data_IF_979653269000
#
_entry.id   IF_979653269000
#
_cell.length_a   1.000
_cell.length_b   1.000
_cell.length_c   1.000
_cell.angle_alpha   90.00
_cell.angle_beta   90.00
_cell.angle_gamma   90.00
#
_symmetry.space_group_name_H-M   'P 1'
#
loop_
_entity.id
_entity.type
_entity.pdbx_description
1 polymer ?
#
# COMPACT_ATOMS: atom_id res chain seq x y z
N UNK A 1 27.15 -5.84 -6.27
CA UNK A 1 25.70 -6.08 -5.61
C UNK A 1 25.05 -6.29 -7.11
N UNK A 2 23.65 -6.41 -7.09
CA UNK A 2 22.72 -6.72 -7.93
C UNK A 2 22.14 -5.19 -7.39
N UNK A 3 21.49 -4.25 -7.91
CA UNK A 3 20.74 -3.38 -8.10
C UNK A 3 19.47 -3.80 -7.54
N UNK A 4 18.80 -3.75 -6.41
CA UNK A 4 17.67 -3.86 -5.57
C UNK A 4 16.19 -3.61 -6.21
N UNK A 5 15.74 -4.46 -6.90
CA UNK A 5 14.35 -4.14 -7.34
C UNK A 5 13.76 -3.76 -6.44
N UNK A 6 12.61 -2.64 -6.58
CA UNK A 6 11.43 -2.09 -5.94
C UNK A 6 10.69 -3.29 -6.05
N UNK A 7 9.68 -3.46 -4.94
CA UNK A 7 8.62 -4.36 -4.80
C UNK A 7 7.44 -4.03 -5.57
N UNK A 8 7.30 -5.29 -6.34
CA UNK A 8 5.77 -5.15 -7.20
C UNK A 8 4.68 -5.02 -6.05
N UNK A 9 4.19 -3.78 -6.20
CA UNK A 9 2.69 -3.83 -4.97
C UNK A 9 1.56 -4.30 -6.41
N UNK A 10 0.15 -5.42 -6.03
CA UNK A 10 -1.01 -5.38 -6.18
C UNK A 10 -1.70 -5.41 -4.98
N UNK A 11 -2.35 -4.52 -4.83
CA UNK A 11 -2.88 -4.72 -3.11
C UNK A 11 -4.09 -3.73 -2.89
N UNK A 12 -4.97 -4.12 -2.18
CA UNK A 12 -6.09 -3.16 -1.84
C UNK A 12 -5.57 -2.66 -0.31
N UNK A 13 -6.06 -1.35 0.21
CA UNK A 13 -5.61 -1.20 1.60
C UNK A 13 -7.15 -1.27 1.71
N UNK A 14 -7.19 -1.25 3.15
CA UNK A 14 -8.28 -1.16 4.10
C UNK A 14 -8.50 -0.89 5.21
N UNK A 15 -9.26 -0.10 6.04
CA UNK A 15 -9.86 -0.33 7.25
C UNK A 15 -9.62 -1.43 8.13
N UNK A 16 -8.92 -1.73 9.25
CA UNK A 16 -8.83 -3.01 9.92
C UNK A 16 -10.38 -3.02 10.70
N UNK A 17 -10.81 -4.19 10.31
CA UNK A 17 -11.84 -4.43 11.16
C UNK A 17 -11.64 -4.84 12.65
N UNK A 18 -12.45 -4.98 13.58
CA UNK A 18 -12.81 -5.22 14.91
C UNK A 18 -12.39 -6.61 15.43
N UNK A 19 -13.05 -7.60 14.57
CA UNK A 19 -12.48 -8.24 14.80
C UNK A 19 -11.33 -8.98 14.14
N UNK A 20 -10.87 -8.49 13.16
CA UNK A 20 -9.62 -8.96 12.90
C UNK A 20 -8.54 -9.22 13.76
N UNK A 21 -7.21 -10.33 13.49
CA UNK A 21 -6.65 -10.31 14.34
C UNK A 21 -5.24 -11.06 13.51
N UNK A 22 -3.82 -10.97 14.18
CA UNK A 22 -2.69 -11.90 13.17
C UNK A 22 -2.88 -13.32 13.67
N UNK A 23 -3.22 -14.07 12.41
CA UNK A 23 -3.34 -15.70 12.57
C UNK A 23 -2.07 -16.39 12.06
N UNK A 24 -0.37 -15.97 11.66
CA UNK A 24 0.64 -16.39 10.74
C UNK A 24 1.11 -15.53 9.87
N UNK A 25 1.71 -15.90 9.61
CA UNK A 25 2.69 -15.65 8.09
C UNK A 25 2.84 -16.01 6.74
N UNK A 26 3.03 -15.90 5.58
CA UNK A 26 2.93 -16.18 4.37
C UNK A 26 4.45 -15.03 3.72
N UNK A 27 4.63 -15.96 3.16
CA UNK A 27 6.16 -15.54 2.27
C UNK A 27 6.03 -14.88 0.84
N UNK A 28 6.41 -13.56 0.91
CA UNK A 28 6.25 -13.17 -0.66
C UNK A 28 7.21 -12.45 -1.01
N UNK A 29 8.27 -12.58 -1.91
CA UNK A 29 9.25 -13.15 -2.56
C UNK A 29 9.98 -12.68 -1.50
N UNK A 30 10.64 -14.01 -0.53
CA UNK A 30 11.01 -13.83 0.42
C UNK A 30 11.15 -13.71 0.94
N UNK A 31 10.17 -12.54 1.81
CA UNK A 31 10.04 -11.73 3.24
C UNK A 31 8.98 -12.06 3.42
N UNK A 32 8.82 -12.31 5.11
CA UNK A 32 7.77 -13.04 5.88
C UNK A 32 6.73 -11.78 6.40
N UNK A 33 5.43 -12.06 5.71
CA UNK A 33 4.46 -10.75 6.02
C UNK A 33 3.56 -11.58 6.65
N UNK A 34 3.01 -10.92 8.15
CA UNK A 34 2.04 -11.17 9.37
C UNK A 34 0.41 -11.28 8.01
N UNK A 35 0.07 -12.49 8.22
CA UNK A 35 -1.04 -12.83 7.51
C UNK A 35 -2.23 -12.08 9.00
N UNK A 36 -3.34 -11.64 8.39
CA UNK A 36 -4.56 -11.20 9.43
C UNK A 36 -5.63 -11.91 8.49
N UNK A 37 -6.53 -12.74 9.95
CA UNK A 37 -8.19 -13.60 9.71
C UNK A 37 -8.84 -12.58 10.17
N UNK A 38 -10.39 -12.78 9.78
CA UNK A 38 -11.31 -11.57 9.91
C UNK A 38 -11.63 -10.67 9.51
N UNK A 39 -11.23 -10.45 8.12
CA UNK A 39 -11.59 -9.19 7.20
C UNK A 39 -12.47 -9.88 6.37
N UNK A 40 -13.30 -10.60 6.46
CA UNK A 40 -14.34 -11.10 5.86
C UNK A 40 -15.35 -10.86 6.16
N UNK A 41 -15.62 -10.39 7.19
CA UNK A 41 -16.93 -9.29 7.72
C UNK A 41 -16.89 -7.80 6.73
N UNK A 42 -17.88 -7.24 7.14
CA UNK A 42 -17.92 -6.22 6.83
C UNK A 42 -17.21 -5.06 7.16
N UNK A 43 -15.57 -4.80 6.21
CA UNK A 43 -14.71 -4.18 6.27
C UNK A 43 -15.23 -2.41 6.81
N UNK A 44 -15.26 -1.89 8.23
CA UNK A 44 -15.37 -0.44 8.29
C UNK A 44 -14.64 0.52 7.04
N UNK A 45 -15.55 1.65 7.13
CA UNK A 45 -14.64 2.65 6.26
C UNK A 45 -13.57 2.87 6.94
N UNK A 46 -12.51 3.37 6.27
CA UNK A 46 -11.56 4.33 6.44
C UNK A 46 -11.84 6.04 7.11
N UNK A 47 -11.71 6.13 8.15
CA UNK A 47 -12.76 7.63 8.98
C UNK A 47 -12.04 9.17 8.43
N UNK A 48 -11.78 9.05 6.65
CA UNK A 48 -11.94 9.91 5.91
C UNK A 48 -12.29 10.39 4.88
N UNK A 49 -13.03 11.36 4.37
CA UNK A 49 -13.64 11.45 3.04
C UNK A 49 -12.49 11.87 1.94
N UNK A 50 -13.15 11.31 0.96
CA UNK A 50 -12.98 10.91 -0.48
C UNK A 50 -11.95 12.22 -0.90
N UNK A 51 -12.39 13.69 -0.54
CA UNK A 51 -12.13 14.93 -1.18
C UNK A 51 -10.70 15.10 -0.19
N UNK A 52 -10.64 14.85 1.32
CA UNK A 52 -9.77 14.74 2.35
C UNK A 52 -8.30 13.89 1.87
N UNK A 53 -9.22 12.88 1.24
CA UNK A 53 -7.93 11.85 0.95
C UNK A 53 -6.97 12.67 -0.76
N UNK A 54 -8.40 12.40 -1.48
CA UNK A 54 -7.86 13.35 -2.70
C UNK A 54 -6.70 14.79 -2.56
N UNK A 55 -7.23 15.86 -1.50
CA UNK A 55 -6.36 17.00 -1.56
C UNK A 55 -5.10 16.98 -1.04
N UNK A 56 -4.78 15.89 0.20
CA UNK A 56 -3.76 14.97 0.70
C UNK A 56 -2.53 14.43 -0.64
N UNK A 57 -3.11 13.84 -1.70
CA UNK A 57 -2.75 13.46 -2.67
C UNK A 57 -1.99 14.49 -3.55
N UNK A 58 -3.01 15.48 -4.11
CA UNK A 58 -2.34 16.65 -5.15
C UNK A 58 -1.73 17.34 -4.15
N UNK A 59 -1.22 17.24 -2.93
CA UNK A 59 0.01 17.90 -2.51
C UNK A 59 1.60 16.75 -2.89
N UNK A 60 0.95 15.72 -3.15
CA UNK A 60 2.30 15.32 -3.30
C UNK A 60 3.20 15.33 -4.88
N UNK A 61 4.61 15.90 -5.18
CA UNK A 61 4.95 16.23 -6.13
C UNK A 61 5.16 15.23 -6.99
N UNK A 62 4.47 15.34 -8.35
CA UNK A 62 4.41 14.70 -9.68
C UNK A 62 3.37 13.68 -9.49
N UNK A 63 2.36 13.49 -8.32
CA UNK A 63 1.01 12.95 -8.64
C UNK A 63 0.14 13.52 -9.34
N UNK A 64 -0.88 12.48 -10.43
CA UNK A 64 -1.80 13.43 -11.10
C UNK A 64 -2.80 12.63 -10.29
N UNK A 65 -4.22 13.24 -10.05
CA UNK A 65 -5.35 12.26 -9.55
C UNK A 65 -6.47 13.11 -10.12
N UNK A 66 -7.36 12.54 -10.50
CA UNK A 66 -8.97 12.97 -10.84
C UNK A 66 -9.66 12.63 -10.12
N UNK A 67 -10.77 13.79 -10.27
CA UNK A 67 -11.96 13.61 -9.13
C UNK A 67 -13.04 12.22 -9.54
N UNK A 68 -12.73 11.14 -9.77
CA UNK A 68 -12.89 9.77 -10.11
C UNK A 68 -12.51 8.90 -9.35
N UNK A 69 -11.51 9.26 -8.75
CA UNK A 69 -10.53 8.71 -7.46
C UNK A 69 -8.76 7.72 -8.39
N UNK A 70 -8.67 8.08 -9.76
CA UNK A 70 -7.85 7.68 -10.33
C UNK A 70 -6.53 8.22 -10.18
N UNK A 71 -5.87 8.01 -10.09
CA UNK A 71 -3.80 8.89 -10.04
C UNK A 71 -3.40 7.63 -10.72
N UNK A 72 -1.97 8.38 -10.88
CA UNK A 72 -1.00 8.18 -11.10
C UNK A 72 0.29 8.84 -10.66
N UNK A 73 1.09 7.99 -9.77
CA UNK A 73 2.43 8.47 -9.39
C UNK A 73 3.41 8.11 -9.81
N UNK A 74 4.92 9.10 -10.27
CA UNK A 74 5.63 8.30 -10.88
C UNK A 74 6.83 9.31 -9.70
N UNK A 75 7.93 8.72 -9.98
CA UNK A 75 9.33 9.85 -9.55
C UNK A 75 10.65 8.66 -10.08
N UNK A 76 11.51 9.41 -9.61
CA UNK A 76 13.32 8.69 -10.02
C UNK A 76 13.40 8.52 -8.79
N UNK A 77 14.24 7.40 -8.40
CA UNK A 77 14.88 6.83 -6.85
C UNK A 77 16.11 7.72 -6.94
N UNK A 78 15.87 8.78 -5.99
CA UNK A 78 17.28 9.17 -5.53
C UNK A 78 18.51 8.29 -4.66
N UNK A 79 19.50 7.86 -5.27
CA UNK A 79 20.95 7.11 -4.83
C UNK A 79 20.77 5.98 -5.45
N UNK A 80 19.99 5.82 -6.11
CA UNK A 80 20.88 3.92 -6.39
C UNK A 80 21.56 4.21 -7.85
N UNK A 81 22.40 2.88 -8.77
CA UNK A 81 23.38 3.39 -9.83
C UNK A 81 22.47 3.30 -10.88
N UNK A 82 21.20 2.93 -11.35
CA UNK A 82 19.95 3.48 -12.37
C UNK A 82 19.31 4.23 -12.19
N UNK A 83 18.84 5.11 -13.33
CA UNK A 83 17.27 5.78 -13.40
C UNK A 83 16.04 4.75 -13.16
N UNK A 84 15.92 4.72 -12.39
CA UNK A 84 14.80 3.38 -11.84
C UNK A 84 13.48 4.39 -11.48
N UNK A 85 13.23 4.59 -12.89
CA UNK A 85 12.03 5.01 -12.93
C UNK A 85 10.93 4.31 -11.62
N UNK A 86 9.91 4.79 -11.22
CA UNK A 86 8.70 4.05 -10.43
C UNK A 86 7.52 4.94 -10.53
N UNK A 87 6.63 3.78 -10.63
CA UNK A 87 5.60 4.22 -10.26
C UNK A 87 4.50 3.69 -10.11
N UNK A 88 3.33 4.05 -9.29
CA UNK A 88 2.19 3.74 -9.06
C UNK A 88 0.89 3.91 -9.48
N UNK A 89 0.14 3.16 -10.06
CA UNK A 89 -1.31 3.68 -10.14
C UNK A 89 -2.44 3.33 -9.60
N UNK A 90 -3.13 3.80 -8.50
CA UNK A 90 -4.35 3.78 -7.94
C UNK A 90 -5.83 3.80 -8.45
N UNK A 91 -6.64 3.80 -7.20
CA UNK A 91 -8.25 3.94 -7.67
C UNK A 91 -8.51 4.02 -6.10
N UNK A 92 -9.04 5.02 -5.97
CA UNK A 92 -9.80 5.40 -4.40
C UNK A 92 -11.09 5.04 -4.67
N UNK A 93 -12.04 4.00 -3.33
CA UNK A 93 -13.21 4.30 -3.68
C UNK A 93 -13.87 4.47 -2.19
N UNK A 94 -15.18 4.96 -1.97
CA UNK A 94 -16.05 6.02 -0.96
C UNK A 94 -17.33 5.56 -1.43
N UNK A 95 -18.01 5.41 -0.42
CA UNK A 95 -19.50 5.49 -0.09
C UNK A 95 -20.29 6.71 -0.12
N UNK A 96 -19.68 8.21 -1.06
CA UNK A 96 -20.16 9.03 -0.08
C UNK A 96 -19.75 9.99 1.56
N UNK A 97 -20.15 9.03 1.98
CA UNK A 97 -19.37 9.53 3.18
C UNK A 97 -17.73 9.37 3.66
N UNK A 98 -17.37 8.36 3.31
CA UNK A 98 -15.63 8.00 3.72
C UNK A 98 -15.29 7.08 2.41
N UNK A 99 -14.16 6.63 2.61
CA UNK A 99 -13.49 5.97 1.99
C UNK A 99 -13.42 4.50 2.23
N UNK A 100 -13.87 3.84 1.17
CA UNK A 100 -13.65 2.25 1.96
C UNK A 100 -12.51 1.60 1.49
N UNK A 101 -11.94 2.11 0.43
CA UNK A 101 -10.74 1.49 0.28
C UNK A 101 -9.37 1.92 -1.29
N UNK A 102 -8.30 2.06 -0.67
CA UNK A 102 -7.58 2.40 -2.02
C UNK A 102 -6.66 1.00 -2.75
N UNK A 103 -6.98 0.73 -3.96
CA UNK A 103 -6.53 -0.09 -4.86
C UNK A 103 -5.05 0.33 -5.33
N UNK A 104 -3.99 -0.25 -5.09
CA UNK A 104 -2.48 0.00 -6.08
C UNK A 104 -2.16 -0.79 -6.29
N UNK A 105 -1.51 -0.62 -7.70
CA UNK A 105 -0.69 -1.18 -8.21
C UNK A 105 0.70 -0.93 -8.94
N UNK A 106 2.02 -1.27 -9.20
CA UNK A 106 3.15 -0.92 -9.61
C UNK A 106 4.07 -1.01 -8.40
N UNK A 107 5.19 -0.14 -8.37
CA UNK A 107 5.94 0.01 -7.76
C UNK A 107 6.56 1.27 -7.23
N UNK A 108 7.16 1.45 -5.86
CA UNK A 108 7.70 2.78 -5.33
C UNK A 108 8.70 2.63 -4.41
N UNK A 109 9.60 3.52 -4.57
CA UNK A 109 10.64 3.05 -2.93
C UNK A 109 9.56 3.89 -1.63
N UNK A 110 10.03 3.06 -0.65
CA UNK A 110 9.45 2.90 0.69
C UNK A 110 9.22 3.97 1.13
N UNK A 111 9.75 5.44 1.17
CA UNK A 111 9.31 6.91 1.56
C UNK A 111 8.46 7.10 0.81
N UNK A 112 8.27 7.07 -0.49
CA UNK A 112 7.02 7.46 -1.50
C UNK A 112 5.93 6.56 -0.98
N UNK A 113 6.05 5.65 -0.41
CA UNK A 113 5.09 4.13 0.24
C UNK A 113 4.22 5.14 1.24
N UNK A 114 5.06 5.25 1.80
CA UNK A 114 4.85 6.26 3.67
C UNK A 114 3.63 7.22 3.19
N UNK A 115 4.02 8.15 2.27
CA UNK A 115 3.56 9.03 1.99
C UNK A 115 1.59 8.37 1.66
N UNK A 116 1.61 8.03 0.48
CA UNK A 116 0.40 7.17 0.64
C UNK A 116 -0.47 6.63 1.62
N UNK A 117 0.59 6.35 2.78
CA UNK A 117 -0.46 5.89 3.75
C UNK A 117 -0.78 7.01 4.50
N UNK A 118 0.10 8.11 4.78
CA UNK A 118 0.02 9.09 5.56
C UNK A 118 -1.10 10.31 4.67
N UNK A 119 -1.65 9.80 3.87
CA UNK A 119 -2.79 10.73 3.02
C UNK A 119 -4.09 9.67 3.36
N UNK A 120 -3.83 8.46 3.40
CA UNK A 120 -4.72 7.99 3.70
C UNK A 120 -5.36 7.93 4.82
N UNK A 121 -4.09 7.71 6.00
CA UNK A 121 -4.53 7.34 7.06
C UNK A 121 -3.37 7.81 8.16
N UNK A 122 -3.80 9.53 8.24
CA UNK A 122 -3.18 10.05 8.83
C UNK A 122 -2.56 10.04 10.30
N UNK A 123 -3.27 9.67 11.21
CA UNK A 123 -3.65 8.90 12.27
C UNK A 123 -3.27 7.46 12.32
N UNK A 124 -2.58 7.09 13.70
CA UNK A 124 -2.56 5.05 13.90
C UNK A 124 -4.06 4.76 13.55
N UNK A 125 -4.41 5.30 12.42
CA UNK A 125 -5.92 3.89 12.36
C UNK A 125 -5.10 2.75 11.65
N UNK A 126 -5.57 1.53 12.36
CA UNK A 126 -4.93 0.54 11.63
C UNK A 126 -5.40 -0.12 10.20
N UNK A 127 -4.86 -0.23 9.36
CA UNK A 127 -5.05 -0.78 7.95
C UNK A 127 -4.57 -1.82 8.08
N UNK A 128 -5.18 -2.56 7.17
CA UNK A 128 -5.05 -3.79 6.29
C UNK A 128 -5.07 -4.00 4.93
N UNK A 129 -3.71 -5.05 4.33
CA UNK A 129 -3.86 -5.04 2.95
C UNK A 129 -4.36 -6.24 2.45
N UNK A 130 -5.23 -6.09 1.39
CA UNK A 130 -5.32 -7.63 1.11
C UNK A 130 -4.18 -7.41 -0.80
N UNK A 131 -3.58 -8.61 -0.27
CA UNK A 131 -2.82 -8.97 -1.12
C UNK A 131 -3.58 -9.49 -2.60
N UNK A 132 -3.34 -9.67 -3.92
CA UNK A 132 -4.28 -9.62 -4.91
C UNK A 132 -3.72 -10.93 -5.26
N UNK A 133 -2.74 -11.29 -5.71
CA UNK A 133 -1.75 -12.67 -6.32
C UNK A 133 -2.20 -13.53 -5.13
N UNK A 134 -1.67 -13.04 -3.84
CA UNK A 134 -1.89 -14.41 -2.76
C UNK A 134 -3.34 -14.52 -2.41
N UNK A 135 -4.00 -13.59 -2.58
CA UNK A 135 -5.60 -13.47 -1.93
C UNK A 135 -5.99 -13.69 -0.20
N UNK A 136 -4.95 -13.50 0.32
CA UNK A 136 -5.03 -13.15 1.96
C UNK A 136 -4.74 -11.56 2.06
N UNK A 137 -5.29 -11.08 3.40
CA UNK A 137 -4.95 -10.47 4.41
C UNK A 137 -3.96 -10.09 5.09
N UNK A 138 -3.07 -8.68 5.03
CA UNK A 138 -1.73 -9.06 5.54
C UNK A 138 -1.80 -7.87 6.56
N UNK A 139 -0.99 -7.31 7.61
CA UNK A 139 -0.83 -6.25 8.05
C UNK A 139 -0.01 -5.25 7.28
N UNK A 140 -0.34 -3.84 7.41
CA UNK A 140 0.54 -2.98 6.91
C UNK A 140 2.02 -2.57 6.84
N UNK A 141 1.63 -2.55 8.25
CA UNK A 141 3.02 -2.50 9.11
C UNK A 141 4.55 -3.62 8.58
N UNK A 142 3.76 -4.57 8.36
CA UNK A 142 4.05 -5.74 8.16
C UNK A 142 5.02 -5.45 6.04
N UNK A 143 4.44 -4.54 5.47
CA UNK A 143 4.66 -4.81 3.97
C UNK A 143 5.73 -3.95 3.95
N UNK A 144 6.85 -3.42 5.18
CA UNK A 144 7.88 -2.73 5.28
C UNK A 144 9.10 -3.76 5.19
N UNK A 145 8.48 -5.12 4.68
CA UNK A 145 9.98 -6.09 5.01
C UNK A 145 9.92 -6.16 3.54
N UNK A 146 8.53 -5.96 2.67
CA UNK A 146 9.24 -5.74 0.98
C UNK A 146 10.17 -5.66 0.79
N UNK A 147 10.44 -4.23 1.09
CA UNK A 147 11.64 -3.39 0.74
C UNK A 147 12.75 -3.61 1.37
N UNK A 148 13.13 -4.57 1.94
CA UNK A 148 14.49 -5.28 2.67
C UNK A 148 15.01 -6.08 1.42
N UNK A 149 16.29 -6.06 1.54
CA UNK A 149 16.99 -7.17 1.04
C UNK A 149 16.46 -9.12 1.40
N UNK A 150 15.97 -9.88 0.37
CA UNK A 150 15.64 -10.99 0.75
C UNK A 150 16.81 -11.45 1.58
N UNK A 151 16.49 -11.77 2.89
CA UNK A 151 17.25 -12.88 3.99
C UNK A 151 17.53 -14.30 2.93
N UNK A 152 16.79 -14.57 2.31
CA UNK A 152 17.21 -16.42 1.81
C UNK A 152 18.36 -16.21 1.10
N UNK A 153 19.29 -16.93 1.29
CA UNK A 153 20.38 -17.64 -0.14
C UNK A 153 20.24 -17.55 -0.91
N UNK A 154 20.74 -17.08 -2.19
CA UNK A 154 20.54 -17.73 -3.71
C UNK A 154 21.13 -18.96 -3.59
N UNK A 155 19.77 -19.73 -3.77
CA UNK A 155 20.10 -21.39 -4.14
C UNK A 155 20.54 -21.27 -5.69
#
# INVERSE_FOLDING_TARGET
>A
MSPQSLPLLNLHLLAMPAEARPCGSIVVHGQALELVEGCNAAVPPIPRTFEAVVGQLMELDRLYIEWDGSFVWCGKSSGEPSDSVWQLDGMLYDDGAAVRRLELRGSCPWIEWTQVLHALAPTDTPLVAYLQEQQCFVQVSSLKQLWRPSELPAT
#
